data_IF_227389643264
#
_entry.id   IF_227389643264
#
_cell.length_a   1.000
_cell.length_b   1.000
_cell.length_c   1.000
_cell.angle_alpha   90.00
_cell.angle_beta   90.00
_cell.angle_gamma   90.00
#
_symmetry.space_group_name_H-M   'P 1'
#
loop_
_entity.id
_entity.type
_entity.pdbx_description
1 polymer ?
#
# COMPACT_ATOMS: atom_id res chain seq x y z
N UNK A 1 3.08 8.90 -6.53
CA UNK A 1 3.38 8.85 -4.97
C UNK A 1 4.72 8.66 -4.60
N UNK A 2 5.45 7.68 -4.54
CA UNK A 2 6.87 6.85 -4.03
C UNK A 2 7.81 8.30 -5.18
N UNK A 3 8.01 8.72 -5.77
CA UNK A 3 9.28 9.30 -5.98
C UNK A 3 8.71 11.20 -6.18
N UNK A 4 7.70 11.62 -5.72
CA UNK A 4 7.49 12.95 -5.17
C UNK A 4 7.47 12.54 -3.89
N UNK A 5 7.53 11.83 -2.93
CA UNK A 5 7.94 11.48 -1.38
C UNK A 5 9.56 11.35 -1.27
N UNK A 6 9.90 10.62 -2.14
CA UNK A 6 11.65 10.48 -2.39
C UNK A 6 12.05 11.78 -2.34
N UNK A 7 11.67 12.42 -3.19
CA UNK A 7 12.06 13.82 -3.36
C UNK A 7 11.64 15.13 -2.44
N UNK A 8 11.29 14.65 -1.38
CA UNK A 8 10.76 15.73 0.20
C UNK A 8 9.57 15.78 -0.45
N UNK A 9 8.64 15.54 -1.45
CA UNK A 9 6.97 16.57 -1.47
C UNK A 9 6.24 15.26 -0.92
N UNK A 10 4.86 16.09 -1.19
CA UNK A 10 3.95 15.26 -0.47
C UNK A 10 2.91 15.14 -1.59
N UNK A 11 2.43 13.85 -1.49
CA UNK A 11 1.46 13.65 -2.62
C UNK A 11 -0.18 13.47 -2.17
N UNK A 12 -1.08 14.11 -2.37
CA UNK A 12 -2.42 14.45 -1.56
C UNK A 12 -3.00 13.18 -3.35
N UNK A 13 -4.12 12.00 -2.42
CA UNK A 13 -4.92 11.11 -3.27
C UNK A 13 -6.25 11.43 -2.46
N UNK A 14 -7.21 11.79 -3.69
CA UNK A 14 -8.36 12.12 -3.20
C UNK A 14 -9.52 11.34 -4.99
N UNK A 15 -10.93 11.23 -4.10
CA UNK A 15 -11.86 10.73 -4.70
C UNK A 15 -12.80 11.38 -4.42
N UNK A 16 -13.91 11.45 -5.10
CA UNK A 16 -15.31 12.25 -5.09
C UNK A 16 -15.98 12.64 -3.55
N UNK A 17 -15.78 11.60 -2.57
CA UNK A 17 -16.38 11.13 -1.29
C UNK A 17 -15.05 11.35 -0.53
N UNK A 18 -14.03 10.71 -1.21
CA UNK A 18 -12.94 10.27 -0.42
C UNK A 18 -12.49 8.80 0.72
N UNK A 19 -13.87 7.99 0.22
CA UNK A 19 -14.57 7.01 0.87
C UNK A 19 -13.43 5.70 0.41
N UNK A 20 -13.85 5.51 -0.99
CA UNK A 20 -13.74 3.90 -1.14
C UNK A 20 -12.08 4.16 -2.27
N UNK A 21 -12.67 4.56 -3.49
CA UNK A 21 -11.13 4.38 -4.29
C UNK A 21 -9.80 5.17 -3.62
N UNK A 22 -9.69 6.54 -3.06
CA UNK A 22 -8.42 6.95 -2.65
C UNK A 22 -7.96 6.28 -1.21
N UNK A 23 -9.05 5.84 -0.46
CA UNK A 23 -8.86 4.72 -0.16
C UNK A 23 -7.92 3.59 0.10
N UNK A 24 -8.06 3.00 -1.13
CA UNK A 24 -8.07 1.67 -1.91
C UNK A 24 -6.38 1.89 -1.98
N UNK A 25 -6.18 3.03 -2.65
CA UNK A 25 -4.88 3.73 -3.24
C UNK A 25 -4.15 3.59 -2.58
N UNK A 26 -3.90 4.47 -1.08
CA UNK A 26 -3.70 4.97 0.09
C UNK A 26 -3.38 3.54 0.79
N UNK A 27 -4.09 2.81 0.71
CA UNK A 27 -4.05 1.69 1.51
C UNK A 27 -2.70 0.44 0.71
N UNK A 28 -2.70 0.69 -0.35
CA UNK A 28 -2.10 -0.10 -1.15
C UNK A 28 -0.97 0.22 -1.46
N UNK A 29 -0.56 1.82 -1.57
CA UNK A 29 0.90 2.21 -1.33
C UNK A 29 1.27 2.00 -0.28
N UNK A 30 0.53 2.10 1.12
CA UNK A 30 1.48 1.42 2.34
C UNK A 30 1.79 0.23 1.98
N UNK A 31 0.92 -0.76 1.75
CA UNK A 31 1.43 -2.04 1.79
C UNK A 31 2.50 -2.63 0.72
N UNK A 32 2.98 -1.53 -0.32
CA UNK A 32 3.84 -1.74 -1.28
C UNK A 32 5.30 -1.19 -0.78
N UNK A 33 4.88 0.38 -0.21
CA UNK A 33 6.19 1.25 -0.08
C UNK A 33 6.61 0.55 1.77
N UNK A 34 5.86 0.55 2.78
CA UNK A 34 6.12 0.86 3.77
C UNK A 34 5.93 -0.36 4.78
N UNK A 35 5.61 -1.74 3.85
CA UNK A 35 5.57 -3.03 3.98
C UNK A 35 4.84 -3.34 4.87
N UNK A 36 3.79 -2.72 5.23
CA UNK A 36 2.70 -2.82 6.02
C UNK A 36 1.68 -4.08 6.05
N UNK A 37 1.15 -4.44 6.62
CA UNK A 37 0.00 -5.62 5.90
C UNK A 37 -1.42 -4.96 5.81
N UNK A 38 -2.45 -5.72 5.09
CA UNK A 38 -3.20 -5.07 4.45
C UNK A 38 -4.73 -4.29 5.76
N UNK A 39 -4.67 -5.12 7.17
CA UNK A 39 -4.82 -4.72 8.10
C UNK A 39 -4.11 -3.63 8.79
N UNK A 40 -3.21 -3.39 8.58
CA UNK A 40 -2.71 -2.43 9.08
C UNK A 40 -2.20 -1.36 8.58
N UNK A 41 -1.97 -0.98 7.02
CA UNK A 41 -1.85 -0.29 6.41
C UNK A 41 -3.68 -0.02 5.89
N UNK A 42 -4.38 -0.43 6.21
CA UNK A 42 -5.87 0.09 6.56
C UNK A 42 -5.79 0.52 7.82
N UNK A 43 -5.54 0.59 8.60
CA UNK A 43 -6.13 0.80 10.05
C UNK A 43 -5.47 2.32 10.17
N UNK A 44 -3.83 2.11 9.38
CA UNK A 44 -3.57 3.37 9.72
C UNK A 44 -4.23 4.38 8.32
N UNK A 45 -4.63 4.45 7.41
CA UNK A 45 -5.85 5.16 6.42
C UNK A 45 -7.13 5.25 7.67
N UNK A 46 -7.40 4.50 8.24
CA UNK A 46 -9.04 4.80 8.77
C UNK A 46 -8.60 5.64 10.16
N UNK A 47 -7.40 5.58 10.52
CA UNK A 47 -7.02 6.66 11.74
C UNK A 47 -7.18 7.96 11.36
N UNK A 48 -6.35 8.33 10.07
CA UNK A 48 -6.25 9.76 9.24
C UNK A 48 -8.01 10.00 8.93
N UNK A 49 -8.22 8.96 8.44
CA UNK A 49 -9.77 9.18 7.94
C UNK A 49 -10.85 8.73 8.21
N UNK A 50 -11.49 8.46 9.06
CA UNK A 50 -12.80 7.47 9.79
C UNK A 50 -13.78 7.00 9.06
N UNK A 51 -14.37 8.32 7.58
CA UNK A 51 -14.94 7.63 6.93
C UNK A 51 -14.51 6.47 6.00
N UNK A 52 -13.04 6.76 5.95
CA UNK A 52 -12.39 5.34 5.08
C UNK A 52 -13.21 4.00 4.44
N UNK A 53 -13.77 3.60 3.53
CA UNK A 53 -14.49 2.69 3.62
C UNK A 53 -14.37 1.51 2.02
N UNK A 54 -13.42 0.98 1.89
CA UNK A 54 -13.12 0.62 0.72
C UNK A 54 -14.73 -0.41 0.07
N UNK A 55 -15.09 -0.32 -1.15
CA UNK A 55 -16.08 -1.37 -1.23
C UNK A 55 -15.74 -2.73 -1.35
N UNK A 56 -16.25 -3.99 -1.13
CA UNK A 56 -16.04 -5.18 -0.83
C UNK A 56 -14.82 -5.74 -2.07
N UNK A 57 -15.37 -5.26 -3.48
CA UNK A 57 -14.72 -5.65 -4.69
C UNK A 57 -13.24 -5.02 -4.76
N UNK A 58 -13.03 -3.60 -3.87
CA UNK A 58 -11.49 -3.44 -3.64
C UNK A 58 -10.90 -4.22 -2.53
N UNK A 59 -11.44 -4.28 -1.63
CA UNK A 59 -11.02 -5.24 -0.52
C UNK A 59 -10.44 -6.10 -1.00
N UNK A 60 -11.30 -6.95 -1.69
CA UNK A 60 -11.15 -8.48 -2.12
C UNK A 60 -9.55 -8.09 -3.21
N UNK A 61 -9.95 -7.20 -3.89
CA UNK A 61 -8.43 -6.55 -4.60
C UNK A 61 -7.06 -6.41 -4.03
N UNK A 62 -7.38 -5.68 -2.57
CA UNK A 62 -6.45 -5.66 -1.72
C UNK A 62 -5.77 -6.60 -1.45
N UNK A 63 -6.53 -7.91 -0.83
CA UNK A 63 -6.01 -9.20 -0.25
C UNK A 63 -5.57 -9.95 -1.42
N UNK A 64 -5.94 -9.80 -2.44
CA UNK A 64 -5.28 -10.11 -3.58
C UNK A 64 -3.62 -10.01 -3.93
N UNK A 65 -3.92 -8.27 -3.43
CA UNK A 65 -2.40 -7.89 -3.88
C UNK A 65 -1.46 -7.85 -2.89
N UNK A 66 -2.12 -8.36 -1.50
CA UNK A 66 -1.31 -8.89 -0.55
C UNK A 66 -0.31 -9.89 -1.07
N UNK A 67 -1.25 -10.55 -1.19
CA UNK A 67 -0.46 -12.21 -1.38
C UNK A 67 0.07 -12.48 -2.54
N UNK A 68 0.03 -11.17 -3.64
CA UNK A 68 1.02 -10.84 -4.72
C UNK A 68 2.42 -10.10 -4.04
N UNK A 69 2.27 -9.28 -3.09
CA UNK A 69 3.53 -8.73 -2.64
C UNK A 69 4.40 -9.64 -1.68
N UNK A 70 3.54 -10.52 -0.97
CA UNK A 70 4.34 -11.68 -0.17
C UNK A 70 5.25 -12.49 -0.86
N UNK A 71 4.59 -13.16 -2.41
CA UNK A 71 5.19 -13.95 -3.17
C UNK A 71 6.13 -13.10 -3.87
N UNK A 72 6.22 -12.10 -4.08
CA UNK A 72 7.34 -10.79 -4.60
C UNK A 72 8.33 -10.55 -3.87
N UNK A 73 8.38 -10.49 -2.26
CA UNK A 73 9.36 -10.22 -1.20
C UNK A 73 10.04 -11.63 -1.17
N UNK A 74 9.56 -12.95 -1.76
CA UNK A 74 9.67 -14.03 -1.47
C UNK A 74 11.19 -13.78 -2.96
N UNK A 75 10.51 -13.26 -4.37
CA UNK A 75 11.51 -13.46 -5.41
C UNK A 75 12.97 -12.17 -5.51
N UNK A 76 12.47 -11.29 -4.62
CA UNK A 76 13.79 -10.19 -3.96
C UNK A 76 14.66 -10.78 -3.32
N UNK A 77 14.29 -11.66 -2.48
CA UNK A 77 15.27 -12.36 -1.58
C UNK A 77 16.48 -12.88 -1.85
N UNK A 78 16.23 -13.37 -3.12
CA UNK A 78 17.45 -14.15 -4.08
C UNK A 78 18.17 -13.41 -5.14
N UNK A 79 17.68 -12.18 -5.19
CA UNK A 79 18.84 -11.24 -6.10
C UNK A 79 19.74 -10.97 -5.13
N UNK A 80 20.18 -10.53 -3.70
CA UNK A 80 21.10 -10.26 -2.82
C UNK A 80 21.99 -11.41 -2.02
N UNK A 81 21.89 -12.29 -3.35
CA UNK A 81 23.40 -13.29 -2.73
C UNK A 81 24.91 -12.13 -3.25
N UNK A 82 25.47 -13.16 -2.36
CA UNK A 82 26.68 -12.23 -1.65
C UNK A 82 28.06 -11.59 -2.59
N UNK A 83 28.45 -10.70 -2.13
CA UNK A 83 29.35 -9.66 -2.81
C UNK A 83 30.39 -10.37 -1.73
N UNK A 84 31.16 -11.37 -2.11
CA UNK A 84 32.68 -11.86 -1.66
C UNK A 84 33.61 -11.05 -2.55
N UNK A 85 34.61 -10.21 -1.22
CA UNK A 85 36.03 -10.23 -1.41
C UNK A 85 36.30 -9.47 -0.32
#
# INVERSE_FOLDING_TARGET
MEAAVRAGGACLVYCKNGRSRSTTICTAYLMRHRGLSLARAFQTVKSARPVAEPNPGFWSQLQKYEEALQSRSCQLGELSGPSES
#
